data_IF_377772112180
#
_entry.id   IF_377772112180
#
_cell.length_a   1.000
_cell.length_b   1.000
_cell.length_c   1.000
_cell.angle_alpha   90.00
_cell.angle_beta   90.00
_cell.angle_gamma   90.00
#
_symmetry.space_group_name_H-M   'P 1'
#
loop_
_entity.id
_entity.type
_entity.pdbx_description
1 polymer ?
#
# COMPACT_ATOMS: atom_id res chain seq x y z
N UNK A 1 0.20 15.31 15.03
CA UNK A 1 -0.01 13.96 15.23
C UNK A 1 1.91 13.80 14.89
N UNK A 2 3.01 13.92 16.15
CA UNK A 2 4.15 13.50 15.43
C UNK A 2 4.27 12.00 14.50
N UNK A 3 4.75 12.16 13.80
CA UNK A 3 5.38 10.60 12.86
C UNK A 3 6.28 9.85 13.33
N UNK A 4 6.31 8.71 13.90
CA UNK A 4 7.08 8.02 14.51
C UNK A 4 8.34 6.85 13.79
N UNK A 5 8.73 7.82 12.89
CA UNK A 5 10.04 6.95 11.48
C UNK A 5 11.17 7.06 12.28
N UNK A 6 11.69 7.08 13.41
CA UNK A 6 13.18 6.98 14.29
C UNK A 6 13.14 5.54 15.22
N UNK A 7 11.87 5.12 14.84
CA UNK A 7 12.03 3.63 15.49
C UNK A 7 11.20 2.99 14.55
N UNK A 8 12.00 1.39 14.47
CA UNK A 8 11.21 1.06 14.28
C UNK A 8 10.30 -0.42 14.50
N UNK A 9 9.36 0.08 13.47
CA UNK A 9 7.67 -0.44 14.51
C UNK A 9 7.79 -1.88 14.40
N UNK A 10 7.97 -2.74 13.38
CA UNK A 10 8.60 -4.64 13.25
C UNK A 10 9.60 -4.66 13.42
N UNK A 11 9.83 -5.80 14.30
CA UNK A 11 10.50 -6.56 14.49
C UNK A 11 10.44 -8.19 13.67
N UNK A 12 12.04 -8.85 13.44
CA UNK A 12 11.79 -9.78 12.96
C UNK A 12 11.09 -10.64 13.69
N UNK A 13 10.27 -11.89 12.92
CA UNK A 13 8.89 -12.55 13.44
C UNK A 13 7.47 -11.58 13.77
N UNK A 14 7.36 -10.36 13.63
CA UNK A 14 6.22 -9.70 14.26
C UNK A 14 4.87 -10.07 12.66
N UNK A 15 3.88 -10.08 13.50
CA UNK A 15 3.06 -10.10 12.36
C UNK A 15 2.43 -8.91 11.55
N UNK A 16 2.39 -8.97 11.01
CA UNK A 16 1.94 -7.17 10.18
C UNK A 16 0.14 -7.50 9.40
N UNK A 17 -0.47 -6.80 10.15
CA UNK A 17 -1.96 -7.73 9.65
C UNK A 17 -2.81 -5.97 9.25
N UNK A 18 -2.60 -6.04 7.91
CA UNK A 18 -3.31 -4.65 7.70
C UNK A 18 -4.40 -4.95 6.76
N UNK A 19 -5.41 -3.75 7.04
CA UNK A 19 -6.86 -3.98 6.18
C UNK A 19 -6.79 -2.70 5.45
N UNK A 20 -7.46 -3.08 4.42
CA UNK A 20 -7.97 -1.52 3.35
C UNK A 20 -9.31 -1.94 3.01
N UNK A 21 -9.69 -1.22 3.11
CA UNK A 21 -11.40 -1.14 2.26
C UNK A 21 -11.44 0.31 1.35
N UNK A 22 -11.75 0.23 0.06
CA UNK A 22 -11.67 0.88 -0.73
C UNK A 22 -11.32 0.40 -2.37
N UNK A 23 -11.08 1.44 -3.26
CA UNK A 23 -10.86 1.08 -4.63
C UNK A 23 -9.76 0.36 -4.74
N UNK A 24 -9.84 -1.00 -5.43
CA UNK A 24 -8.62 -1.75 -5.52
C UNK A 24 -8.75 -2.10 -7.38
N UNK A 25 -7.35 -2.16 -8.00
CA UNK A 25 -7.32 -2.66 -9.18
C UNK A 25 -6.10 -3.41 -9.95
N UNK A 26 -6.69 -4.47 -10.77
CA UNK A 26 -5.42 -5.20 -10.77
C UNK A 26 -5.24 -4.58 -12.53
N UNK A 27 -3.56 -4.53 -12.25
CA UNK A 27 -2.78 -4.29 -13.59
C UNK A 27 -1.64 -4.49 -13.69
N UNK A 28 -1.56 -5.20 -15.05
CA UNK A 28 0.11 -6.15 -15.42
C UNK A 28 0.42 -7.22 -14.25
N UNK A 29 -0.68 -7.76 -14.92
CA UNK A 29 -0.66 -8.90 -12.76
C UNK A 29 -0.12 -8.46 -11.62
N UNK A 30 -0.24 -7.00 -11.43
CA UNK A 30 -0.15 -7.24 -9.97
C UNK A 30 -1.26 -6.22 -9.34
N UNK A 31 -2.06 -6.81 -8.06
CA UNK A 31 -3.07 -5.91 -7.59
C UNK A 31 -2.77 -4.44 -7.01
N UNK A 32 -3.15 -3.36 -6.80
CA UNK A 32 -2.99 -1.95 -6.19
C UNK A 32 -4.37 -1.55 -5.69
N UNK A 33 -3.50 -0.86 -4.49
CA UNK A 33 -4.33 -0.23 -3.72
C UNK A 33 -4.62 1.23 -4.25
N UNK A 34 -5.96 1.90 -4.34
CA UNK A 34 -6.11 2.93 -5.03
C UNK A 34 -6.48 3.90 -4.22
N UNK A 35 -5.97 5.25 -4.40
CA UNK A 35 -6.35 6.41 -3.46
C UNK A 35 -7.71 7.13 -4.09
N UNK A 36 -7.84 7.95 -3.73
CA UNK A 36 -8.83 8.77 -4.05
C UNK A 36 -8.82 9.74 -5.42
N UNK A 37 -6.96 10.06 -5.47
CA UNK A 37 -6.39 10.98 -6.89
C UNK A 37 -5.86 9.62 -7.72
N UNK A 38 -5.50 8.55 -7.05
CA UNK A 38 -5.00 7.90 -8.26
C UNK A 38 -5.79 7.36 -9.83
N UNK A 39 -5.16 8.32 -10.65
CA UNK A 39 -5.14 8.06 -12.09
C UNK A 39 -5.11 6.13 -12.27
N UNK A 40 -6.55 5.94 -13.13
CA UNK A 40 -6.59 4.72 -13.74
C UNK A 40 -5.45 4.49 -15.04
N UNK A 41 -5.60 5.52 -15.46
CA UNK A 41 -4.72 6.01 -16.66
C UNK A 41 -2.71 5.67 -16.45
N UNK A 42 -2.50 5.76 -15.03
CA UNK A 42 -1.56 5.78 -14.69
C UNK A 42 -1.41 5.14 -13.22
N UNK A 43 -2.06 3.84 -12.91
CA UNK A 43 -1.94 3.04 -11.58
C UNK A 43 -0.32 2.34 -11.43
N UNK A 44 0.68 2.30 -12.05
CA UNK A 44 1.78 2.14 -11.63
C UNK A 44 2.74 3.60 -11.13
N UNK A 45 2.14 4.52 -11.31
CA UNK A 45 2.74 6.26 -10.42
C UNK A 45 1.40 6.34 -9.53
N UNK A 46 0.57 5.82 -9.20
CA UNK A 46 -0.31 6.95 -8.28
C UNK A 46 -1.13 6.09 -7.66
N UNK A 47 -0.98 4.67 -7.58
CA UNK A 47 -1.15 3.47 -6.62
C UNK A 47 -0.44 2.85 -5.74
N UNK A 48 -0.79 2.15 -4.88
CA UNK A 48 0.87 1.36 -4.34
C UNK A 48 -0.06 0.15 -4.61
N UNK A 49 1.38 -0.87 -5.24
CA UNK A 49 1.31 -2.34 -5.35
C UNK A 49 1.41 -2.95 -3.67
N UNK A 50 -0.06 -3.86 -3.83
CA UNK A 50 -0.14 -4.79 -2.60
C UNK A 50 1.05 -5.22 -2.13
N UNK A 51 1.71 -5.86 -3.07
CA UNK A 51 3.61 -6.62 -3.14
C UNK A 51 4.70 -5.82 -2.32
N UNK A 52 4.53 -4.21 -2.17
CA UNK A 52 4.86 -3.29 -1.49
C UNK A 52 5.11 -3.05 -0.30
N UNK A 53 3.45 -3.76 0.29
CA UNK A 53 2.79 -3.40 1.55
C UNK A 53 3.95 -4.46 2.37
N UNK A 54 3.39 -5.77 1.78
CA UNK A 54 3.90 -7.14 2.04
C UNK A 54 5.34 -7.61 2.10
#
# INVERSE_FOLDING_TARGET
>A
MEKQFEKPLLKPEDNLWFFFAGHGRRYKDQDYLMFLDSSPAAVDRTAISVDEVM
#
